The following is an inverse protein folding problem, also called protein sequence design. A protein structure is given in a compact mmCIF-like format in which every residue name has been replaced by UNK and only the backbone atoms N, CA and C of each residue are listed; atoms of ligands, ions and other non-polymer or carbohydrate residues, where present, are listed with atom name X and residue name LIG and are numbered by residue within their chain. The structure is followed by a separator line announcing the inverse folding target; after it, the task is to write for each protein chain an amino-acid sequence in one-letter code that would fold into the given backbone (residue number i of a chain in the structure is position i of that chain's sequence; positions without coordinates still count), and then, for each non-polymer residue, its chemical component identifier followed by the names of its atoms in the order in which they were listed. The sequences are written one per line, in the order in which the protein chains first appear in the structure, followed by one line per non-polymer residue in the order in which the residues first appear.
data_IF_029891382025
#
_entry.id   IF_029891382025
#
_cell.length_a   1.000
_cell.length_b   1.000
_cell.length_c   1.000
_cell.angle_alpha   90.00
_cell.angle_beta   90.00
_cell.angle_gamma   90.00
#
_symmetry.space_group_name_H-M   'P 1'
#
loop_
_entity.id
_entity.type
_entity.pdbx_description
1 polymer ?
#
# COMPACT_ATOMS: atom_id res chain seq x y z
N UNK A 1 20.85 22.62 -30.95
CA UNK A 1 19.95 22.97 -29.68
C UNK A 1 19.44 21.17 -29.52
N UNK A 2 20.01 20.81 -28.14
CA UNK A 2 19.49 19.59 -27.65
C UNK A 2 17.62 19.68 -26.54
N UNK A 3 16.71 19.04 -27.56
CA UNK A 3 15.29 18.85 -27.06
C UNK A 3 15.26 18.21 -25.72
N UNK A 4 14.76 18.86 -24.78
CA UNK A 4 14.89 18.52 -23.74
C UNK A 4 13.64 17.63 -23.81
N UNK A 5 14.04 16.17 -23.22
CA UNK A 5 12.81 15.12 -23.45
C UNK A 5 12.38 15.57 -21.81
N UNK A 6 10.96 15.87 -22.20
CA UNK A 6 10.43 15.84 -20.60
C UNK A 6 10.44 14.20 -20.45
N UNK A 7 10.25 14.04 -19.58
CA UNK A 7 10.68 13.24 -18.72
C UNK A 7 8.97 13.12 -18.17
N UNK A 8 7.88 12.12 -19.15
CA UNK A 8 6.62 12.20 -18.86
C UNK A 8 7.07 11.23 -16.97
N UNK A 9 6.20 12.61 -15.89
CA UNK A 9 6.28 11.55 -14.75
C UNK A 9 5.19 10.87 -14.45
N UNK A 10 5.49 9.26 -14.43
CA UNK A 10 4.62 8.12 -14.32
C UNK A 10 3.66 8.77 -13.51
N UNK A 11 2.18 8.72 -13.33
CA UNK A 11 1.25 9.32 -12.88
C UNK A 11 1.54 8.18 -11.74
N UNK A 12 2.00 8.44 -10.33
CA UNK A 12 2.15 7.75 -8.98
C UNK A 12 0.20 7.65 -8.51
N UNK A 13 -0.19 6.47 -8.69
CA UNK A 13 -1.76 5.88 -7.97
C UNK A 13 -1.29 6.48 -6.52
N UNK A 14 -2.26 6.98 -6.13
CA UNK A 14 -2.40 6.99 -4.47
C UNK A 14 -3.64 7.56 -3.67
N UNK A 15 -3.51 7.10 -2.84
CA UNK A 15 -4.89 7.22 -1.85
C UNK A 15 -4.52 7.39 -0.38
N UNK A 16 -5.01 8.61 0.11
CA UNK A 16 -5.21 9.00 1.50
C UNK A 16 -6.37 8.25 2.30
N UNK A 17 -6.29 8.13 3.83
CA UNK A 17 -7.23 7.67 4.33
C UNK A 17 -6.81 8.23 5.77
N UNK A 18 -7.45 8.76 6.29
CA UNK A 18 -7.78 9.21 7.58
C UNK A 18 -8.43 8.12 9.26
N UNK A 19 -7.54 7.67 9.34
CA UNK A 19 -7.81 6.87 10.42
C UNK A 19 -7.40 7.38 12.32
N UNK A 20 -7.92 7.10 12.97
CA UNK A 20 -7.83 7.36 14.49
C UNK A 20 -7.47 6.36 15.40
N UNK A 21 -6.13 6.27 16.27
CA UNK A 21 -5.61 5.43 16.87
C UNK A 21 -6.81 5.05 18.13
N UNK A 22 -6.67 3.64 18.18
CA UNK A 22 -7.49 2.64 18.71
C UNK A 22 -6.89 2.74 20.40
N UNK A 23 -7.81 1.94 21.63
CA UNK A 23 -7.07 1.97 22.56
C UNK A 23 -6.38 0.57 22.36
N UNK A 24 -6.71 -0.26 22.00
CA UNK A 24 -6.11 -1.83 21.66
C UNK A 24 -4.75 -1.65 20.76
N UNK A 25 -4.82 -0.73 20.52
CA UNK A 25 -3.68 -0.44 19.54
C UNK A 25 -2.19 0.13 20.19
N UNK A 26 -2.39 0.46 21.49
CA UNK A 26 -1.52 1.17 22.00
C UNK A 26 -0.61 0.41 23.05
N UNK A 27 0.47 0.59 23.89
CA UNK A 27 1.30 -0.30 24.37
C UNK A 27 1.15 0.29 25.98
N UNK A 28 1.95 -0.44 26.82
CA UNK A 28 2.21 0.37 28.03
C UNK A 28 2.44 1.65 27.96
N UNK A 29 2.78 2.16 27.06
CA UNK A 29 3.97 3.35 26.96
C UNK A 29 3.01 4.34 26.58
N UNK A 30 1.79 3.86 26.22
CA UNK A 30 0.58 5.13 25.82
C UNK A 30 0.47 5.48 24.54
N UNK A 31 1.59 4.65 23.57
CA UNK A 31 1.82 4.79 22.51
C UNK A 31 1.54 3.46 21.24
N UNK A 32 1.23 3.88 20.03
CA UNK A 32 0.72 2.46 19.02
C UNK A 32 2.08 1.72 19.06
N UNK A 33 1.90 0.48 19.73
CA UNK A 33 2.65 -0.60 19.40
C UNK A 33 3.12 -0.51 18.14
N UNK A 34 4.69 -0.94 18.12
CA UNK A 34 5.19 -1.10 16.91
C UNK A 34 5.05 -1.92 15.42
N UNK A 35 4.09 -2.92 16.28
CA UNK A 35 4.14 -4.43 15.23
C UNK A 35 2.70 -2.89 14.73
N UNK A 36 2.04 -2.66 15.10
CA UNK A 36 0.80 -2.28 14.73
C UNK A 36 0.47 -1.41 13.62
N UNK A 37 1.90 -0.62 13.78
CA UNK A 37 2.08 0.00 11.50
C UNK A 37 1.79 -0.85 10.92
N UNK A 38 2.34 -1.94 10.64
CA UNK A 38 1.89 -3.08 9.51
C UNK A 38 0.75 -3.07 9.27
N UNK A 39 -0.29 -3.43 9.93
CA UNK A 39 -1.85 -3.33 10.45
C UNK A 39 -2.25 -2.12 9.67
N UNK A 40 -1.71 -0.85 10.05
CA UNK A 40 -2.26 0.43 9.32
C UNK A 40 -2.09 0.46 8.27
N UNK A 41 -1.24 -0.67 7.37
CA UNK A 41 -0.68 -0.59 6.47
C UNK A 41 -1.88 -1.06 5.77
N UNK A 42 -2.57 -2.24 5.88
CA UNK A 42 -2.86 -2.74 5.13
C UNK A 42 -4.64 -2.11 5.14
N UNK A 43 -4.92 -1.29 6.19
CA UNK A 43 -5.97 -0.25 6.40
C UNK A 43 -6.05 0.67 4.86
N UNK A 44 -4.45 1.05 4.75
CA UNK A 44 -4.02 1.99 3.72
C UNK A 44 -4.47 1.09 2.26
N UNK A 45 -4.10 0.18 2.16
CA UNK A 45 -3.76 -1.11 1.06
C UNK A 45 -5.27 -0.91 0.61
N UNK A 46 -6.30 -1.42 1.39
CA UNK A 46 -7.54 -2.01 1.33
C UNK A 46 -8.15 -0.48 0.80
N UNK A 47 -8.38 0.71 1.29
CA UNK A 47 -8.11 1.76 0.97
C UNK A 47 -8.51 2.36 -0.60
N UNK A 48 -6.90 1.95 -0.90
CA UNK A 48 -6.36 2.31 -2.18
C UNK A 48 -7.35 1.30 -3.08
N UNK A 49 -7.40 -0.44 -3.08
CA UNK A 49 -7.99 -1.23 -3.51
C UNK A 49 -9.62 -0.48 -3.82
N UNK A 50 -10.08 -0.13 -2.89
CA UNK A 50 -11.34 0.46 -2.60
C UNK A 50 -11.90 1.64 -3.76
N UNK A 51 -10.47 2.83 -3.87
CA UNK A 51 -10.47 3.69 -4.35
C UNK A 51 -10.42 3.40 -6.07
N UNK A 52 -9.39 2.53 -6.47
CA UNK A 52 -8.72 2.35 -7.42
C UNK A 52 -9.21 0.72 -8.27
N UNK A 53 -10.62 0.05 -7.61
CA UNK A 53 -10.68 -0.96 -8.08
C UNK A 53 -9.67 -2.14 -8.51
N UNK A 54 -9.41 -2.17 -7.07
CA UNK A 54 -8.35 -3.43 -7.07
C UNK A 54 -8.58 -3.90 -5.75
N UNK A 55 -9.32 -4.53 -5.19
CA UNK A 55 -9.89 -4.96 -3.52
C UNK A 55 -9.11 -6.29 -3.68
N UNK A 56 -8.94 -7.08 -2.50
CA UNK A 56 -8.87 -8.38 -2.76
C UNK A 56 -9.94 -9.32 -3.06
N UNK A 57 -10.99 -8.79 -2.92
CA UNK A 57 -12.21 -9.58 -3.04
C UNK A 57 -12.04 -9.50 -4.57
N UNK A 58 -11.82 -8.36 -5.54
CA UNK A 58 -11.46 -8.36 -7.07
C UNK A 58 -10.00 -9.32 -7.50
N UNK A 59 -9.42 -9.47 -6.63
CA UNK A 59 -7.92 -10.75 -6.88
C UNK A 59 -8.78 -11.81 -6.85
N UNK A 60 -9.10 -12.05 -5.67
CA UNK A 60 -9.87 -13.47 -5.30
C UNK A 60 -10.68 -13.94 -6.38
N UNK A 61 -11.93 -13.06 -6.53
CA UNK A 61 -12.99 -13.67 -8.25
C UNK A 61 -12.20 -13.38 -9.11
N UNK A 62 -11.41 -12.73 -9.57
CA UNK A 62 -10.23 -13.30 -10.45
C UNK A 62 -9.44 -14.70 -10.67
N UNK A 63 -9.47 -15.33 -9.19
CA UNK A 63 -8.86 -16.76 -9.51
C UNK A 63 -7.76 -16.91 -8.92
N UNK A 64 -7.38 -16.01 -8.04
CA UNK A 64 -5.68 -15.68 -7.47
C UNK A 64 -5.74 -15.14 -6.33
N UNK A 65 -5.02 -15.78 -5.41
CA UNK A 65 -4.46 -15.17 -4.29
C UNK A 65 -3.26 -14.11 -4.23
N UNK A 66 -2.76 -13.16 -2.99
CA UNK A 66 -1.62 -12.11 -3.08
C UNK A 66 -0.97 -11.98 -1.48
N UNK A 67 -0.26 -12.92 -1.22
CA UNK A 67 0.53 -13.39 -0.27
C UNK A 67 1.72 -12.51 -0.03
N UNK A 68 1.91 -11.51 0.70
CA UNK A 68 3.22 -10.82 1.00
C UNK A 68 4.36 -11.38 1.63
N UNK A 69 5.14 -10.89 0.87
CA UNK A 69 6.31 -11.57 1.14
C UNK A 69 7.96 -10.92 1.46
N UNK A 70 7.09 -9.38 1.54
CA UNK A 70 8.19 -8.45 1.92
C UNK A 70 6.90 -7.55 3.01
N UNK A 71 7.59 -7.37 3.74
CA UNK A 71 6.99 -5.89 4.61
C UNK A 71 7.85 -5.02 5.13
N UNK A 72 8.11 -3.91 5.17
CA UNK A 72 9.29 -2.97 6.41
C UNK A 72 8.30 -1.85 6.89
N UNK A 73 9.09 -1.32 7.94
CA UNK A 73 8.59 -0.10 8.58
C UNK A 73 9.56 0.74 9.11
N UNK A 74 9.83 1.62 8.93
CA UNK A 74 10.42 2.72 9.38
C UNK A 74 10.00 3.44 10.54
N UNK A 75 10.14 3.96 11.82
CA UNK A 75 9.52 4.64 12.83
C UNK A 75 10.23 5.86 12.90
N UNK A 76 9.94 7.16 13.01
CA UNK A 76 10.24 8.65 13.05
C UNK A 76 9.45 9.06 14.68
N UNK A 77 8.30 8.83 14.73
CA UNK A 77 7.53 9.57 15.62
C UNK A 77 6.52 8.37 16.45
N UNK A 78 5.88 9.03 17.63
CA UNK A 78 5.10 8.11 18.09
C UNK A 78 3.90 8.85 17.85
N UNK A 79 2.55 7.87 17.84
CA UNK A 79 1.54 8.38 17.95
C UNK A 79 0.58 7.50 18.82
N UNK A 80 -0.41 8.57 19.72
CA UNK A 80 -1.07 8.41 21.14
C UNK A 80 -2.02 7.92 20.81
N UNK A 81 -2.78 7.38 21.54
CA UNK A 81 -4.14 6.98 21.77
C UNK A 81 -5.24 7.83 21.08
N UNK A 82 -5.98 7.83 20.76
CA UNK A 82 -7.15 9.10 20.24
C UNK A 82 -6.56 10.51 18.95
N UNK A 83 -5.35 10.11 19.03
CA UNK A 83 -5.12 10.96 17.46
C UNK A 83 -5.11 10.19 16.27
N UNK A 84 -5.36 11.12 15.68
CA UNK A 84 -5.73 10.96 14.27
C UNK A 84 -4.70 11.11 13.02
N UNK A 85 -4.34 10.66 12.00
CA UNK A 85 -3.34 10.14 11.15
C UNK A 85 -3.80 10.04 9.69
N UNK A 86 -2.93 10.33 8.67
CA UNK A 86 -3.37 9.89 7.45
C UNK A 86 -1.86 9.19 7.01
N UNK A 87 -2.89 8.20 6.45
CA UNK A 87 -2.05 7.05 5.76
C UNK A 87 -2.44 7.25 3.96
N UNK A 88 -1.16 7.37 3.16
CA UNK A 88 -0.87 8.10 2.26
C UNK A 88 -0.31 6.60 1.80
N UNK A 89 -0.95 6.24 0.74
CA UNK A 89 -0.76 5.01 -0.21
C UNK A 89 -0.34 4.87 -1.50
N UNK A 90 0.64 4.46 -1.83
CA UNK A 90 1.38 4.70 -3.26
C UNK A 90 1.48 3.32 -3.72
N UNK A 91 0.56 3.17 -4.96
CA UNK A 91 0.87 2.40 -5.79
C UNK A 91 2.64 2.02 -6.73
N UNK A 92 3.36 1.34 -6.71
CA UNK A 92 4.50 1.27 -6.95
C UNK A 92 4.54 0.11 -8.44
N UNK A 93 4.18 0.58 -9.80
CA UNK A 93 4.63 0.25 -10.83
C UNK A 93 5.89 -0.35 -11.13
N UNK A 94 5.69 -2.03 -11.33
CA UNK A 94 6.87 -2.73 -11.58
C UNK A 94 6.43 -3.34 -13.23
N UNK A 95 7.52 -4.21 -13.75
CA UNK A 95 7.50 -4.78 -14.59
C UNK A 95 7.37 -6.63 -14.46
N UNK A 96 7.19 -6.54 -13.30
CA UNK A 96 7.57 -7.77 -12.72
C UNK A 96 5.82 -8.32 -11.82
N UNK A 97 5.41 -9.65 -11.86
CA UNK A 97 4.05 -9.63 -11.34
C UNK A 97 3.85 -9.61 -10.05
N UNK A 98 3.94 -8.44 -9.52
CA UNK A 98 4.11 -8.14 -8.42
C UNK A 98 3.18 -6.81 -7.75
N UNK A 99 2.61 -6.66 -6.24
CA UNK A 99 1.71 -5.51 -5.79
C UNK A 99 3.05 -5.05 -5.20
N UNK A 100 3.06 -3.82 -5.29
CA UNK A 100 3.93 -2.94 -4.63
C UNK A 100 3.46 -1.83 -4.14
N UNK A 101 3.41 -1.75 -2.42
CA UNK A 101 2.79 -0.10 -2.17
C UNK A 101 4.00 -0.05 -1.40
N UNK A 102 3.91 1.66 -1.37
CA UNK A 102 4.56 2.56 -0.33
C UNK A 102 3.76 3.23 0.65
N UNK A 103 3.64 3.19 1.67
CA UNK A 103 2.73 3.41 2.65
C UNK A 103 3.58 4.84 3.14
N UNK A 104 3.23 6.10 3.82
CA UNK A 104 3.56 7.33 4.63
C UNK A 104 2.15 7.49 5.19
N UNK A 105 2.50 7.29 6.84
CA UNK A 105 2.17 7.76 8.09
C UNK A 105 2.00 9.62 8.21
N UNK A 106 1.56 10.18 8.23
CA UNK A 106 1.64 11.55 8.65
C UNK A 106 0.41 12.36 9.83
N UNK A 107 0.81 12.58 10.86
CA UNK A 107 0.03 12.80 12.31
C UNK A 107 -0.39 14.11 12.01
N UNK A 108 -1.09 14.87 12.82
CA UNK A 108 -1.93 16.02 12.44
C UNK A 108 -1.05 17.40 12.45
N UNK A 109 -0.08 17.19 12.81
CA UNK A 109 0.85 17.96 12.48
C UNK A 109 1.30 18.32 11.11
N UNK A 110 1.06 17.45 10.45
CA UNK A 110 1.89 17.03 8.81
C UNK A 110 3.23 16.43 8.84
N UNK A 111 3.84 15.79 9.88
CA UNK A 111 4.81 15.33 10.15
C UNK A 111 4.89 13.62 10.24
N UNK A 112 5.81 13.23 9.12
CA UNK A 112 6.23 11.49 8.61
C UNK A 112 6.28 11.02 10.16
N UNK A 113 5.17 10.20 10.70
CA UNK A 113 5.15 9.21 11.45
C UNK A 113 6.53 8.16 11.46
N UNK A 114 6.24 7.40 10.56
CA UNK A 114 6.33 6.31 10.15
C UNK A 114 6.47 6.32 8.09
N UNK A 115 7.40 4.90 8.01
CA UNK A 115 7.36 5.02 6.14
C UNK A 115 7.44 3.25 6.26
N UNK A 116 6.90 2.88 5.25
CA UNK A 116 7.10 1.52 4.71
C UNK A 116 6.81 0.89 3.46
N UNK A 117 7.06 -0.03 3.15
CA UNK A 117 6.67 -0.84 2.16
C UNK A 117 5.97 -2.49 1.97
N UNK A 118 5.37 -2.94 1.65
CA UNK A 118 4.72 -4.28 0.82
C UNK A 118 4.58 -4.60 -0.09
N UNK A 119 5.68 -6.11 -0.14
CA UNK A 119 5.17 -6.68 -1.85
C UNK A 119 4.54 -7.58 -1.74
N UNK A 120 3.79 -8.02 -2.41
CA UNK A 120 2.86 -9.42 -2.82
C UNK A 120 2.96 -9.78 -3.92
N UNK A 121 3.15 -11.16 -4.06
CA UNK A 121 3.32 -11.69 -5.33
C UNK A 121 2.13 -12.50 -5.66
N UNK A 122 1.77 -12.97 -6.50
CA UNK A 122 0.26 -13.85 -7.30
C UNK A 122 0.36 -14.89 -7.26
N UNK A 123 -0.24 -16.02 -6.60
CA UNK A 123 -0.12 -17.56 -6.69
C UNK A 123 -1.77 -17.49 -7.45
N UNK A 124 -1.97 -18.19 -8.56
CA UNK A 124 -2.85 -19.67 -9.14
C UNK A 124 -3.71 -20.18 -8.36
N UNK A 125 -5.31 -20.46 -8.48
CA UNK A 125 -5.68 -21.35 -7.54
C UNK A 125 -5.15 -22.86 -7.60
N UNK A 126 -3.81 -23.08 -7.93
CA UNK A 126 -2.81 -24.61 -7.42
C UNK A 126 -1.90 -24.06 -6.79
N UNK A 127 -2.00 -22.65 -6.09
CA UNK A 127 -0.63 -22.01 -5.46
C UNK A 127 0.45 -22.25 -6.46
N UNK A 128 0.24 -22.53 -7.73
CA UNK A 128 1.65 -21.70 -8.53
C UNK A 128 2.16 -20.42 -8.59
N UNK A 129 3.10 -19.70 -8.03
CA UNK A 129 3.79 -18.38 -8.52
C UNK A 129 3.16 -17.70 -9.95
N UNK A 130 3.04 -16.86 -10.08
CA UNK A 130 2.68 -16.38 -11.35
C UNK A 130 3.70 -15.48 -11.70
N UNK A 131 4.84 -15.62 -12.92
CA UNK A 131 5.61 -15.10 -13.59
C UNK A 131 5.49 -13.52 -14.20
N UNK A 132 4.12 -13.78 -14.59
CA UNK A 132 4.17 -12.66 -15.59
C UNK A 132 2.32 -12.11 -14.60
N UNK A 133 2.20 -10.73 -15.11
CA UNK A 133 1.05 -10.28 -14.80
C UNK A 133 -0.26 -11.04 -15.26
N UNK A 134 -1.06 -11.59 -13.86
CA UNK A 134 -2.54 -12.21 -14.78
C UNK A 134 -3.19 -11.49 -15.55
N UNK A 135 -3.97 -11.95 -16.29
CA UNK A 135 -4.90 -10.40 -17.31
C UNK A 135 -5.22 -9.79 -16.86
N UNK A 136 -6.13 -10.15 -15.31
CA UNK A 136 -6.70 -8.97 -14.88
C UNK A 136 -6.37 -7.86 -14.31
N UNK A 137 -4.87 -8.33 -13.92
CA UNK A 137 -4.18 -7.02 -13.55
C UNK A 137 -3.34 -6.08 -14.58
N UNK A 138 -3.35 -7.07 -15.76
CA UNK A 138 -3.04 -6.48 -16.55
C UNK A 138 -3.16 -5.14 -17.06
N UNK A 139 -5.01 -5.50 -17.08
CA UNK A 139 -6.05 -4.62 -17.93
C UNK A 139 -6.29 -4.01 -16.99
N UNK A 140 -6.36 -3.88 -15.48
CA UNK A 140 -6.36 -3.27 -14.88
C UNK A 140 -5.06 -1.77 -14.80
N UNK A 141 -3.96 -2.70 -15.01
CA UNK A 141 -2.67 -1.58 -15.51
C UNK A 141 -2.94 -0.36 -16.71
N UNK A 142 -3.48 -1.65 -17.30
CA UNK A 142 -3.80 -0.63 -18.60
C UNK A 142 -4.97 0.36 -18.71
N UNK A 143 -6.22 0.17 -17.68
CA UNK A 143 -6.87 0.85 -17.57
C UNK A 143 -6.44 2.89 -16.76
N UNK A 144 -5.57 2.24 -15.28
CA UNK A 144 -5.18 2.94 -15.06
C UNK A 144 -4.02 4.02 -15.73
N UNK A 145 -3.70 3.77 -16.66
CA UNK A 145 -2.83 4.57 -17.35
C UNK A 145 -1.19 3.86 -16.99
N UNK A 146 -0.99 2.60 -16.69
CA UNK A 146 0.53 3.25 -16.52
C UNK A 146 0.90 1.72 -17.44
#
# INVERSE_FOLDING_TARGET
MKKAETKMQSKNLTCTEEVRVRFNETDPLGIVWHGHYIVYFEDGREAFGRQHGLTYLDIQKAGFVTPIVKSTCEHFLPLKYGETFNIVTTFINSVSAKLIYKYEIFNQQNLLVCSGETIQVFLDSENNLCLYNPEFFQAWKDKMGL
#
